data_IF_411071216107
#
_entry.id   IF_411071216107
#
_cell.length_a   1.000
_cell.length_b   1.000
_cell.length_c   1.000
_cell.angle_alpha   90.00
_cell.angle_beta   90.00
_cell.angle_gamma   90.00
#
_symmetry.space_group_name_H-M   'P 1'
#
loop_
_entity.id
_entity.type
_entity.pdbx_description
1 polymer ?
#
# COMPACT_ATOMS: atom_id res chain seq x y z
N UNK A 1 -10.67 7.46 -14.63
CA UNK A 1 -9.71 6.83 -14.99
C UNK A 1 -9.82 6.03 -16.60
N UNK A 2 -10.71 6.42 -17.10
CA UNK A 2 -10.32 5.96 -18.81
C UNK A 2 -9.08 6.71 -18.95
N UNK A 3 -9.09 7.77 -18.53
CA UNK A 3 -7.67 8.39 -19.27
C UNK A 3 -6.22 8.29 -18.83
N UNK A 4 -6.09 7.23 -17.57
CA UNK A 4 -5.43 7.76 -16.77
C UNK A 4 -4.01 6.44 -17.18
N UNK A 5 -3.22 6.72 -18.23
CA UNK A 5 -1.86 5.99 -19.00
C UNK A 5 -0.23 5.70 -17.68
N UNK A 6 -0.12 4.68 -17.87
CA UNK A 6 0.80 4.26 -16.89
C UNK A 6 1.72 3.76 -18.07
N UNK A 7 2.87 4.97 -18.07
CA UNK A 7 4.33 4.28 -18.93
C UNK A 7 4.64 3.41 -17.92
N UNK A 8 5.21 2.84 -19.22
CA UNK A 8 6.06 1.49 -19.13
C UNK A 8 7.30 1.64 -18.74
N UNK A 9 7.76 0.69 -18.06
CA UNK A 9 9.01 0.15 -17.03
C UNK A 9 10.06 0.64 -17.90
N UNK A 10 11.09 1.34 -17.86
CA UNK A 10 11.75 1.59 -18.43
C UNK A 10 13.22 0.66 -18.24
N UNK A 11 12.70 -0.44 -19.16
CA UNK A 11 14.53 -1.20 -19.52
C UNK A 11 15.57 -0.98 -19.98
N UNK A 12 15.49 0.68 -20.58
CA UNK A 12 16.80 1.42 -20.59
C UNK A 12 17.87 1.71 -19.40
N UNK A 13 16.84 2.13 -19.14
CA UNK A 13 17.45 2.95 -17.31
C UNK A 13 18.12 2.14 -16.49
N UNK A 14 17.21 0.55 -16.39
CA UNK A 14 17.61 -0.35 -15.55
C UNK A 14 18.82 -0.99 -15.94
N UNK A 15 18.68 -1.61 -17.49
CA UNK A 15 20.45 -2.11 -17.79
C UNK A 15 21.09 -0.84 -17.63
N UNK A 16 20.85 0.66 -17.74
CA UNK A 16 21.81 1.40 -17.56
C UNK A 16 22.49 1.17 -15.78
N UNK A 17 21.82 1.35 -14.70
CA UNK A 17 21.73 1.28 -13.60
C UNK A 17 22.63 -0.28 -13.38
N UNK A 18 22.20 -1.30 -14.06
CA UNK A 18 22.85 -2.79 -13.87
C UNK A 18 24.22 -2.54 -14.42
N UNK A 19 24.48 -1.67 -15.29
CA UNK A 19 25.90 -1.76 -16.18
C UNK A 19 26.73 -0.79 -15.27
N UNK A 20 26.02 0.23 -14.70
CA UNK A 20 26.67 0.81 -13.69
C UNK A 20 27.40 0.42 -12.25
N UNK A 21 25.97 -0.46 -11.92
CA UNK A 21 26.40 -1.43 -10.35
C UNK A 21 28.04 -2.27 -10.57
N UNK A 22 27.78 -3.32 -11.76
CA UNK A 22 28.64 -4.13 -12.35
C UNK A 22 30.32 -3.39 -12.54
N UNK A 23 30.32 -2.14 -12.62
CA UNK A 23 31.44 -1.26 -12.90
C UNK A 23 31.89 -0.46 -11.41
N UNK A 24 30.97 -0.53 -10.39
CA UNK A 24 31.50 0.22 -8.94
C UNK A 24 32.39 -0.81 -7.80
N UNK A 25 33.51 -0.25 -7.73
CA UNK A 25 34.61 -0.54 -6.97
C UNK A 25 33.84 -1.61 -5.45
N UNK A 26 33.25 -2.89 -5.63
CA UNK A 26 33.11 -4.04 -4.88
C UNK A 26 32.85 -5.28 -6.17
N UNK A 27 33.09 -6.29 -4.91
CA UNK A 27 32.26 -7.82 -5.72
C UNK A 27 31.15 -7.70 -6.47
N UNK A 28 31.38 -8.27 -7.45
CA UNK A 28 29.92 -7.70 -8.53
C UNK A 28 28.91 -8.71 -7.75
N UNK A 29 27.78 -7.46 -7.66
CA UNK A 29 26.33 -8.63 -7.09
C UNK A 29 26.43 -8.84 -5.64
N UNK A 30 27.48 -8.60 -4.70
CA UNK A 30 27.71 -8.85 -3.32
C UNK A 30 26.92 -8.38 -2.44
N UNK A 31 26.00 -6.86 -2.95
CA UNK A 31 24.55 -6.52 -2.14
C UNK A 31 23.60 -6.84 -2.36
N UNK A 32 23.41 -7.91 -3.27
CA UNK A 32 22.39 -8.72 -3.78
C UNK A 32 20.95 -8.41 -3.79
N UNK A 33 20.12 -8.40 -3.09
CA UNK A 33 18.53 -7.53 -3.21
C UNK A 33 18.48 -6.03 -2.88
N UNK A 34 19.54 -5.56 -2.48
CA UNK A 34 19.70 -3.94 -2.19
C UNK A 34 20.35 -3.69 -3.72
N UNK A 35 21.05 -4.33 -4.57
CA UNK A 35 21.03 -3.84 -6.06
C UNK A 35 19.89 -3.97 -7.11
N UNK A 36 19.09 -5.02 -6.88
CA UNK A 36 17.97 -5.44 -7.45
C UNK A 36 16.91 -4.17 -6.97
N UNK A 37 17.03 -3.80 -6.17
CA UNK A 37 16.09 -2.51 -5.96
C UNK A 37 16.31 -1.21 -6.37
N UNK A 38 18.03 -0.95 -6.17
CA UNK A 38 18.46 0.19 -7.17
C UNK A 38 18.43 0.30 -8.78
N UNK A 39 18.19 -0.78 -9.38
CA UNK A 39 18.07 -1.56 -10.86
C UNK A 39 16.22 -1.37 -11.20
N UNK A 40 15.58 -1.58 -9.94
CA UNK A 40 14.28 -1.36 -10.28
C UNK A 40 13.49 0.01 -9.91
N UNK A 41 14.21 0.62 -9.12
CA UNK A 41 14.08 1.95 -8.83
C UNK A 41 14.05 2.84 -10.22
N UNK A 42 15.54 2.61 -10.38
CA UNK A 42 15.97 3.17 -11.88
C UNK A 42 14.86 2.68 -13.23
N UNK A 43 14.35 1.78 -13.60
CA UNK A 43 13.41 1.34 -14.30
C UNK A 43 11.73 2.01 -14.07
N UNK A 44 11.32 2.09 -12.77
CA UNK A 44 10.50 3.03 -12.60
C UNK A 44 10.46 4.46 -13.05
N UNK A 45 11.60 4.94 -12.47
CA UNK A 45 11.67 6.20 -12.62
C UNK A 45 12.08 6.94 -14.05
N UNK A 46 12.75 5.66 -15.01
CA UNK A 46 13.44 6.33 -16.65
C UNK A 46 14.59 6.64 -15.94
N UNK A 47 15.21 6.66 -15.30
CA UNK A 47 16.68 7.37 -14.55
C UNK A 47 17.68 6.54 -14.41
N UNK A 48 18.45 6.29 -14.71
CA UNK A 48 19.90 5.75 -14.50
C UNK A 48 20.37 6.32 -12.71
N UNK A 49 20.50 6.86 -12.67
CA UNK A 49 20.56 6.83 -11.22
C UNK A 49 19.54 8.35 -10.40
N UNK A 50 18.52 7.12 -10.10
CA UNK A 50 17.24 8.19 -9.36
C UNK A 50 17.67 8.76 -8.00
N UNK A 51 17.16 9.33 -7.65
CA UNK A 51 17.06 10.19 -6.17
C UNK A 51 15.76 10.29 -5.75
N UNK A 52 15.39 10.54 -4.24
CA UNK A 52 14.02 10.56 -3.66
C UNK A 52 14.06 11.63 -2.37
N UNK A 53 14.54 13.06 -2.33
CA UNK A 53 14.73 14.05 -1.57
C UNK A 53 13.32 14.53 -1.05
N UNK A 54 12.66 14.30 -1.58
CA UNK A 54 11.06 14.15 -0.92
C UNK A 54 10.17 13.38 -0.66
N UNK A 55 10.13 12.79 0.52
CA UNK A 55 9.10 11.19 0.72
C UNK A 55 7.90 12.06 1.61
N UNK A 56 7.10 11.15 1.18
CA UNK A 56 5.29 11.23 1.54
C UNK A 56 5.09 9.62 1.91
N UNK A 57 4.74 9.78 2.94
CA UNK A 57 3.32 8.91 3.43
C UNK A 57 1.32 9.45 3.00
N UNK A 58 0.92 9.26 2.31
CA UNK A 58 -0.60 9.27 2.45
C UNK A 58 -1.38 7.95 3.16
N UNK A 59 -2.21 8.38 4.20
CA UNK A 59 -2.68 7.38 4.95
C UNK A 59 -4.39 7.78 4.84
N UNK A 60 -4.69 6.99 4.47
CA UNK A 60 -6.35 6.59 4.50
C UNK A 60 -6.92 5.84 5.50
N UNK A 61 -7.83 6.91 6.51
CA UNK A 61 -8.86 6.52 6.94
C UNK A 61 -10.63 6.40 6.34
N UNK A 62 -10.64 5.22 7.28
CA UNK A 62 -12.30 4.67 7.31
C UNK A 62 -12.74 3.68 8.55
N UNK A 63 -13.91 3.33 7.99
CA UNK A 63 -14.49 2.75 9.11
C UNK A 63 -15.59 1.66 8.22
N UNK A 64 -15.56 0.14 9.27
CA UNK A 64 -16.16 -0.79 8.52
C UNK A 64 -17.09 -1.13 9.15
N UNK A 65 -18.45 -0.98 8.88
CA UNK A 65 -19.47 -1.64 9.59
C UNK A 65 -19.58 -3.06 10.28
N UNK A 66 -18.82 -4.22 9.28
CA UNK A 66 -18.47 -5.05 9.19
C UNK A 66 -17.88 -5.32 11.04
N UNK A 67 -16.86 -4.51 11.54
CA UNK A 67 -16.24 -4.66 12.68
C UNK A 67 -17.67 -4.33 13.91
N UNK A 68 -18.38 -4.19 13.56
CA UNK A 68 -19.95 -4.38 14.42
C UNK A 68 -20.24 -6.23 14.78
N UNK A 69 -20.14 -6.80 13.72
CA UNK A 69 -19.73 -8.14 13.99
C UNK A 69 -18.97 -9.04 15.18
N UNK A 70 -18.48 -8.46 15.77
CA UNK A 70 -16.77 -8.64 16.29
C UNK A 70 -15.51 -9.19 15.68
N UNK A 71 -15.61 -9.22 14.56
CA UNK A 71 -14.10 -9.39 13.93
C UNK A 71 -13.22 -8.93 13.81
N UNK A 72 -12.81 -7.36 14.86
CA UNK A 72 -12.42 -6.74 15.93
C UNK A 72 -11.86 -7.20 16.93
N UNK A 73 -10.65 -6.41 17.42
CA UNK A 73 -10.54 -6.90 18.91
C UNK A 73 -11.42 -5.56 20.03
N UNK A 74 -11.18 -4.14 19.14
CA UNK A 74 -11.60 -2.78 19.87
C UNK A 74 -12.82 -2.90 18.62
N UNK A 75 -13.73 -1.52 18.87
CA UNK A 75 -14.80 -1.00 18.32
C UNK A 75 -14.02 0.10 17.27
N UNK A 76 -15.18 0.41 16.72
CA UNK A 76 -14.91 1.31 15.54
C UNK A 76 -14.22 2.85 15.89
N UNK A 77 -15.06 3.18 17.18
CA UNK A 77 -14.53 4.55 17.99
C UNK A 77 -12.52 4.26 17.55
N UNK A 78 -11.83 3.45 18.38
CA UNK A 78 -10.40 3.71 17.66
C UNK A 78 -9.99 4.11 16.24
N UNK A 79 -10.57 4.18 15.31
CA UNK A 79 -10.10 4.47 13.90
C UNK A 79 -10.61 6.12 14.37
N UNK A 80 -11.46 6.82 14.48
CA UNK A 80 -11.49 7.90 15.07
C UNK A 80 -9.96 8.71 15.84
N UNK A 81 -10.11 7.84 17.08
CA UNK A 81 -9.33 8.33 18.25
C UNK A 81 -7.74 8.27 17.56
N UNK A 82 -7.64 7.23 16.69
CA UNK A 82 -5.94 6.96 15.97
C UNK A 82 -6.04 8.37 15.00
N UNK A 83 -6.87 8.45 13.91
CA UNK A 83 -6.61 9.61 13.04
C UNK A 83 -6.63 11.03 14.00
N UNK A 84 -7.15 11.28 15.13
CA UNK A 84 -6.87 12.02 15.91
C UNK A 84 -5.63 12.20 16.01
N UNK A 85 -5.06 11.55 16.50
CA UNK A 85 -3.77 10.88 17.28
C UNK A 85 -2.54 10.68 16.09
N UNK A 86 -2.66 10.44 14.47
CA UNK A 86 -1.67 10.50 13.69
C UNK A 86 -1.83 12.84 13.37
N UNK A 87 -2.89 12.92 13.42
CA UNK A 87 -2.85 14.59 13.04
C UNK A 87 -1.83 14.85 14.09
N UNK A 88 -1.86 14.83 15.17
CA UNK A 88 -1.44 15.24 16.60
C UNK A 88 0.26 14.94 16.81
N UNK A 89 0.61 13.97 15.58
CA UNK A 89 2.02 13.47 15.75
C UNK A 89 1.98 12.27 16.30
N UNK A 90 1.60 11.76 17.39
CA UNK A 90 1.53 10.64 18.56
C UNK A 90 1.22 9.48 17.94
N UNK A 91 1.18 8.91 16.79
CA UNK A 91 1.03 7.68 16.32
C UNK A 91 2.50 6.76 15.55
N UNK A 92 2.53 5.71 15.57
CA UNK A 92 3.86 4.89 15.47
C UNK A 92 4.31 5.14 13.94
N UNK A 93 3.51 5.58 12.57
CA UNK A 93 3.63 6.56 11.63
C UNK A 93 4.54 7.40 12.01
N UNK A 94 3.73 8.84 12.71
CA UNK A 94 4.30 9.42 12.91
C UNK A 94 6.17 9.82 13.08
N UNK A 95 6.37 8.51 14.07
CA UNK A 95 7.66 8.45 14.55
C UNK A 95 8.79 8.19 13.58
N UNK A 96 8.34 7.24 12.53
CA UNK A 96 9.06 6.48 11.73
C UNK A 96 8.93 7.64 10.20
N UNK A 97 8.04 8.43 10.30
CA UNK A 97 8.03 9.37 9.28
C UNK A 97 9.42 10.48 9.73
N UNK A 98 9.13 10.71 11.13
CA UNK A 98 10.24 11.83 11.39
C UNK A 98 11.43 11.47 11.56
N UNK A 99 11.64 10.17 11.34
CA UNK A 99 12.88 9.34 11.65
C UNK A 99 13.23 8.83 10.32
N UNK A 100 13.03 8.96 9.32
CA UNK A 100 12.90 8.88 7.89
C UNK A 100 12.88 10.44 6.98
N UNK A 101 12.37 10.95 7.74
CA UNK A 101 12.28 12.52 6.89
C UNK A 101 11.28 12.46 6.03
N UNK A 102 10.14 11.94 5.97
CA UNK A 102 9.38 11.47 5.05
C UNK A 102 8.23 12.57 5.84
N UNK A 103 6.93 13.40 4.91
CA UNK A 103 5.85 14.07 5.18
C UNK A 103 4.61 12.85 5.37
N UNK A 104 3.84 13.24 6.58
CA UNK A 104 2.57 12.40 6.49
C UNK A 104 1.06 13.28 6.40
N UNK A 105 0.51 12.57 5.63
CA UNK A 105 -0.31 13.29 5.22
C UNK A 105 -2.11 12.38 5.34
N UNK A 106 -2.76 12.75 6.77
CA UNK A 106 -4.08 11.99 7.03
C UNK A 106 -5.57 12.25 6.03
N UNK A 107 -5.67 11.44 5.80
CA UNK A 107 -6.83 11.29 4.78
C UNK A 107 -8.17 10.59 5.23
N UNK A 108 -9.16 11.50 5.84
CA UNK A 108 -10.14 10.71 5.95
C UNK A 108 -11.52 11.05 4.79
N UNK A 109 -11.49 9.54 4.24
CA UNK A 109 -12.03 9.14 2.93
C UNK A 109 -13.43 8.33 3.39
N UNK A 110 -13.76 7.96 4.60
CA UNK A 110 -14.67 7.81 5.13
C UNK A 110 -14.84 7.11 6.73
N UNK A 111 -14.42 7.41 7.42
CA UNK A 111 -14.57 7.71 8.87
C UNK A 111 -16.11 8.15 9.20
N UNK A 112 -16.74 7.12 10.21
CA UNK A 112 -18.21 6.96 10.47
C UNK A 112 -18.64 8.32 10.87
N UNK A 113 -17.63 9.12 11.94
CA UNK A 113 -18.46 10.17 12.12
C UNK A 113 -17.18 11.84 11.70
N UNK A 114 -18.04 12.46 11.58
CA UNK A 114 -17.52 14.16 11.15
C UNK A 114 -16.39 14.69 11.53
N UNK A 115 -15.33 14.84 11.39
CA UNK A 115 -13.72 15.13 11.83
C UNK A 115 -13.48 16.48 11.50
N UNK A 116 -14.89 17.86 11.43
CA UNK A 116 -14.33 19.13 11.10
C UNK A 116 -13.67 19.84 11.99
N UNK A 117 -13.57 19.73 13.30
CA UNK A 117 -13.10 19.81 14.49
C UNK A 117 -11.48 19.31 14.48
N UNK A 118 -11.14 18.65 13.68
CA UNK A 118 -9.71 18.36 13.47
C UNK A 118 -9.09 19.15 12.41
N UNK A 119 -7.97 19.88 12.73
CA UNK A 119 -7.29 20.82 12.18
C UNK A 119 -5.86 19.86 11.40
N UNK A 120 -5.73 19.93 10.28
CA UNK A 120 -4.42 19.07 9.54
C UNK A 120 -5.12 17.93 8.89
N UNK A 121 -6.18 17.39 9.17
CA UNK A 121 -6.73 16.60 8.98
C UNK A 121 -7.19 16.70 7.28
N UNK A 122 -6.88 16.22 5.94
CA UNK A 122 -7.25 16.05 5.11
C UNK A 122 -8.94 15.62 4.91
N UNK A 123 -9.56 16.19 4.36
CA UNK A 123 -11.44 15.85 4.37
C UNK A 123 -11.12 15.47 2.76
N UNK A 124 -11.88 14.18 2.41
CA UNK A 124 -11.97 13.40 1.14
C UNK A 124 -13.25 12.47 1.25
N UNK A 125 -14.14 12.93 2.22
CA UNK A 125 -14.56 11.94 2.58
C UNK A 125 -15.63 11.68 1.43
N UNK A 126 -16.15 10.20 1.20
CA UNK A 126 -17.06 9.91 0.08
C UNK A 126 -17.99 9.19 0.73
N UNK A 127 -18.12 8.54 1.67
CA UNK A 127 -19.41 8.18 2.91
C UNK A 127 -19.04 7.65 4.16
N UNK A 128 -19.65 7.69 4.87
CA UNK A 128 -19.68 6.79 6.43
C UNK A 128 -19.66 5.90 6.75
N UNK A 129 -18.35 5.31 6.73
CA UNK A 129 -18.20 3.51 6.72
C UNK A 129 -18.77 2.79 5.66
N UNK A 130 -17.54 1.78 5.25
CA UNK A 130 -18.19 0.69 4.31
C UNK A 130 -19.48 0.00 5.11
N UNK A 131 -20.49 -0.23 4.27
CA UNK A 131 -21.48 -1.44 5.08
C UNK A 131 -20.72 -2.71 5.08
N UNK A 132 -21.72 -3.18 5.97
CA UNK A 132 -21.10 -4.70 6.27
C UNK A 132 -21.36 -5.47 4.65
N UNK A 133 -20.25 -6.00 4.46
CA UNK A 133 -20.24 -6.82 3.75
C UNK A 133 -20.61 -8.77 3.60
N UNK A 134 -20.74 -8.60 4.41
CA UNK A 134 -21.69 -10.15 5.15
C UNK A 134 -23.05 -9.93 5.24
N UNK A 135 -23.36 -8.84 4.55
CA UNK A 135 -24.89 -8.69 4.29
C UNK A 135 -26.01 -7.96 3.40
N UNK A 136 -24.41 -7.88 2.73
CA UNK A 136 -24.92 -6.82 1.32
C UNK A 136 -23.36 -6.11 0.66
N UNK A 137 -23.25 -5.56 -0.67
CA UNK A 137 -22.04 -5.08 -0.89
C UNK A 137 -21.54 -3.97 0.03
N UNK A 138 -20.15 -3.90 0.02
CA UNK A 138 -19.86 -2.98 1.07
C UNK A 138 -19.82 -0.90 0.68
N UNK A 139 -19.71 -0.98 -0.71
CA UNK A 139 -20.10 0.14 -1.31
C UNK A 139 -20.89 0.02 -2.77
N UNK A 140 -21.30 1.18 -3.20
CA UNK A 140 -22.07 1.15 -4.32
C UNK A 140 -20.12 1.29 -5.45
N UNK A 141 -20.84 0.89 -6.83
CA UNK A 141 -19.41 1.12 -7.88
C UNK A 141 -19.07 2.57 -7.88
N UNK A 142 -20.03 3.08 -8.16
CA UNK A 142 -19.61 5.05 -8.07
C UNK A 142 -19.31 5.40 -6.68
N UNK A 143 -19.28 4.81 -5.47
CA UNK A 143 -18.51 5.37 -4.19
C UNK A 143 -17.15 4.83 -4.32
N UNK A 144 -16.94 3.27 -4.68
CA UNK A 144 -15.53 2.79 -4.85
C UNK A 144 -14.57 3.94 -6.09
N UNK A 145 -15.58 3.97 -6.89
CA UNK A 145 -14.26 4.70 -8.13
C UNK A 145 -14.45 6.27 -7.60
N UNK A 146 -15.08 6.87 -6.70
CA UNK A 146 -15.06 8.08 -6.49
C UNK A 146 -13.63 8.17 -5.25
N UNK A 147 -13.72 6.63 -4.22
CA UNK A 147 -12.80 7.14 -3.21
C UNK A 147 -10.72 6.66 -4.24
N UNK A 148 -11.30 5.43 -5.58
CA UNK A 148 -9.97 5.57 -6.02
C UNK A 148 -9.84 6.48 -6.69
N UNK A 149 -10.67 7.80 -7.22
CA UNK A 149 -10.35 9.06 -7.68
C UNK A 149 -9.89 9.90 -6.28
N UNK A 150 -10.37 10.03 -5.14
CA UNK A 150 -9.81 10.38 -4.30
C UNK A 150 -7.85 10.10 -4.04
N UNK A 151 -7.50 8.61 -4.15
CA UNK A 151 -5.96 8.13 -3.87
C UNK A 151 -5.25 9.16 -5.71
N UNK A 152 -6.15 8.89 -6.69
CA UNK A 152 -5.23 9.66 -7.60
C UNK A 152 -4.72 10.89 -7.43
N UNK A 153 -5.93 11.64 -7.35
CA UNK A 153 -5.75 13.03 -6.85
C UNK A 153 -4.62 12.92 -6.12
N UNK A 154 -4.40 12.59 -4.57
CA UNK A 154 -3.80 12.37 -3.54
C UNK A 154 -2.37 12.63 -3.91
N UNK A 155 -1.99 11.36 -4.93
CA UNK A 155 -1.09 11.33 -5.79
C UNK A 155 -0.55 12.27 -6.58
N UNK A 156 -1.23 13.03 -6.91
CA UNK A 156 -1.10 14.01 -7.81
C UNK A 156 -0.37 15.76 -7.11
N UNK A 157 -1.48 15.51 -6.04
CA UNK A 157 -1.17 16.83 -4.98
C UNK A 157 0.16 16.46 -4.33
N UNK A 158 0.24 15.18 -3.70
CA UNK A 158 2.22 15.03 -3.14
C UNK A 158 3.23 15.55 -4.53
N UNK A 159 2.86 15.05 -5.56
CA UNK A 159 3.73 15.39 -6.89
C UNK A 159 3.65 16.57 -6.92
N UNK A 160 2.79 17.42 -7.21
CA UNK A 160 2.55 18.71 -6.90
C UNK A 160 3.57 19.91 -5.83
N UNK A 161 4.00 19.10 -4.72
CA UNK A 161 4.65 19.10 -3.49
C UNK A 161 6.08 18.67 -3.89
N UNK A 162 6.63 17.94 -4.86
CA UNK A 162 7.73 17.60 -5.23
C UNK A 162 8.06 16.38 -4.82
N UNK A 163 6.75 15.71 -4.28
CA UNK A 163 7.57 14.23 -3.49
C UNK A 163 7.73 13.54 -4.69
N UNK A 164 8.68 12.89 -4.45
CA UNK A 164 9.75 11.63 -5.33
C UNK A 164 9.21 10.43 -4.83
N UNK A 165 8.95 9.76 -3.82
CA UNK A 165 8.85 8.76 -3.29
C UNK A 165 7.51 8.41 -2.37
N UNK A 166 6.32 7.65 -2.96
CA UNK A 166 5.28 7.57 -1.89
C UNK A 166 4.66 6.10 -1.30
N UNK A 167 4.32 6.31 -0.16
CA UNK A 167 3.81 4.83 0.51
C UNK A 167 2.24 5.68 1.27
N UNK A 168 1.40 4.17 0.63
CA UNK A 168 0.04 4.22 1.08
C UNK A 168 -0.04 3.48 2.54
N UNK A 169 -0.47 4.08 3.18
CA UNK A 169 -1.23 4.20 4.82
C UNK A 169 -2.66 4.08 4.76
N UNK A 170 -3.05 2.90 5.74
CA UNK A 170 -4.17 3.02 6.33
C UNK A 170 -4.67 2.94 7.49
N UNK A 171 -5.54 3.30 8.00
CA UNK A 171 -6.38 3.12 9.16
C UNK A 171 -7.87 2.95 8.83
N UNK A 172 -8.31 1.96 9.40
CA UNK A 172 -9.84 1.12 9.68
C UNK A 172 -9.52 0.27 10.50
N UNK A 173 -10.58 0.41 12.08
CA UNK A 173 -10.86 -0.94 12.28
C UNK A 173 -11.97 -2.28 11.38
N UNK A 174 -11.35 -2.89 11.58
CA UNK A 174 -11.71 -4.52 10.65
C UNK A 174 -11.60 -4.31 9.38
N UNK A 175 -11.04 -3.80 8.75
CA UNK A 175 -9.83 -3.55 7.34
C UNK A 175 -9.55 -4.54 7.13
N UNK A 176 -8.75 -5.68 7.72
CA UNK A 176 -8.42 -7.00 7.62
C UNK A 176 -9.59 -8.00 6.83
N UNK A 177 -10.74 -7.51 7.50
CA UNK A 177 -11.86 -8.68 6.85
C UNK A 177 -11.80 -8.51 5.73
N UNK A 178 -12.04 -7.26 4.63
CA UNK A 178 -12.08 -7.04 3.26
C UNK A 178 -10.75 -7.20 2.87
N UNK A 179 -9.98 -7.05 3.28
CA UNK A 179 -8.44 -7.27 2.59
C UNK A 179 -8.61 -8.88 2.67
N UNK A 180 -8.75 -9.62 3.32
CA UNK A 180 -9.32 -11.13 3.34
C UNK A 180 -10.07 -11.67 2.31
N UNK A 181 -11.05 -10.90 2.21
CA UNK A 181 -12.16 -11.17 0.79
C UNK A 181 -11.60 -11.03 -0.41
N UNK A 182 -10.90 -9.96 -0.58
CA UNK A 182 -9.95 -9.27 -1.70
C UNK A 182 -9.26 -10.45 -1.76
N UNK A 183 -8.05 -10.73 -1.09
CA UNK A 183 -7.39 -11.64 -1.37
C UNK A 183 -7.54 -13.22 -1.51
N UNK A 184 -8.93 -13.54 -1.13
CA UNK A 184 -9.70 -14.75 -1.39
C UNK A 184 -9.98 -14.65 -2.75
N UNK A 185 -10.86 -13.66 -3.39
CA UNK A 185 -11.48 -13.93 -4.46
C UNK A 185 -10.07 -13.47 -5.34
N UNK A 186 -9.23 -12.57 -5.60
CA UNK A 186 -8.39 -12.53 -6.50
C UNK A 186 -7.42 -13.75 -6.15
N UNK A 187 -6.95 -14.52 -5.52
CA UNK A 187 -5.56 -15.50 -5.76
C UNK A 187 -6.28 -16.74 -5.96
N UNK A 188 -7.83 -17.05 -5.60
CA UNK A 188 -8.35 -18.37 -6.14
C UNK A 188 -8.18 -19.03 -4.25
N UNK A 189 -7.39 -18.36 -3.27
CA UNK A 189 -7.22 -18.99 -2.08
C UNK A 189 -8.09 -19.33 -0.95
N UNK A 190 -8.17 -20.30 -0.05
CA UNK A 190 -9.51 -20.13 0.96
C UNK A 190 -9.08 -19.29 1.39
N UNK A 191 -10.63 -19.15 2.16
CA UNK A 191 -10.94 -18.00 2.92
C UNK A 191 -10.01 -18.05 4.28
N UNK A 192 -9.95 -19.30 4.64
CA UNK A 192 -9.18 -19.46 5.86
C UNK A 192 -7.82 -19.37 5.80
N UNK A 193 -7.17 -19.37 4.75
CA UNK A 193 -5.74 -19.86 4.34
C UNK A 193 -5.21 -17.88 4.37
N UNK A 194 -6.14 -17.01 4.15
CA UNK A 194 -6.00 -16.05 4.23
C UNK A 194 -6.79 -14.60 5.40
N UNK A 195 -7.46 -15.36 6.14
CA UNK A 195 -7.78 -14.91 7.56
C UNK A 195 -7.02 -15.13 8.35
N UNK A 196 -6.68 -13.89 9.02
CA UNK A 196 -5.49 -13.87 10.44
C UNK A 196 -6.54 -13.13 11.53
N UNK A 197 -5.51 -12.95 12.35
CA UNK A 197 -6.25 -12.35 14.30
C UNK A 197 -6.27 -11.12 13.53
N UNK A 198 -5.68 -10.27 13.10
CA UNK A 198 -5.90 -8.59 12.19
C UNK A 198 -5.58 -8.21 13.87
N UNK A 199 -5.97 -7.22 14.44
CA UNK A 199 -6.28 -6.14 15.24
C UNK A 199 -5.81 -7.11 16.86
N UNK A 200 -6.06 -8.57 17.10
CA UNK A 200 -5.44 -9.36 17.91
C UNK A 200 -6.75 -10.19 18.44
N UNK A 201 -7.44 -10.10 17.60
CA UNK A 201 -8.55 -11.09 18.19
C UNK A 201 -8.13 -12.38 18.71
N UNK A 202 -9.09 -13.32 19.38
CA UNK A 202 -8.78 -14.94 20.17
C UNK A 202 -8.75 -15.46 18.98
N UNK A 203 -8.43 -16.95 18.68
CA UNK A 203 -7.91 -17.80 17.78
C UNK A 203 -9.50 -18.06 17.36
N UNK A 204 -10.47 -18.19 18.63
CA UNK A 204 -11.93 -18.84 18.36
C UNK A 204 -12.60 -17.87 17.26
N UNK A 205 -12.12 -16.15 17.57
CA UNK A 205 -12.93 -15.44 16.77
C UNK A 205 -11.91 -15.64 14.72
N UNK A 206 -11.52 -16.16 14.78
CA UNK A 206 -10.80 -16.06 13.80
C UNK A 206 -11.81 -17.09 12.71
N UNK A 207 -12.26 -18.21 13.18
CA UNK A 207 -13.13 -18.83 12.56
C UNK A 207 -14.67 -18.67 11.84
N UNK A 208 -14.79 -17.17 13.23
CA UNK A 208 -16.05 -16.58 13.24
C UNK A 208 -16.03 -15.32 11.56
N UNK A 209 -14.97 -14.65 11.96
CA UNK A 209 -14.43 -13.54 11.30
C UNK A 209 -14.58 -14.32 9.74
N UNK A 210 -13.96 -15.51 9.37
CA UNK A 210 -14.14 -16.25 8.33
C UNK A 210 -15.19 -16.76 8.13
N UNK A 211 -16.14 -16.89 8.76
CA UNK A 211 -17.44 -17.27 7.83
C UNK A 211 -18.25 -16.26 7.84
N UNK A 212 -17.94 -15.10 8.16
CA UNK A 212 -18.70 -13.73 7.80
C UNK A 212 -18.06 -13.69 6.55
N UNK A 213 -16.22 -13.69 6.25
CA UNK A 213 -16.01 -13.63 4.92
C UNK A 213 -16.43 -14.15 3.87
N UNK A 214 -17.11 -16.03 4.14
CA UNK A 214 -17.57 -16.75 3.29
C UNK A 214 -19.11 -16.12 2.63
N UNK A 215 -19.40 -15.62 3.89
CA UNK A 215 -20.91 -15.64 3.34
C UNK A 215 -20.74 -14.07 2.72
N UNK A 216 -19.96 -13.07 2.88
CA UNK A 216 -19.73 -11.56 2.22
C UNK A 216 -19.89 -12.17 1.07
N UNK A 217 -18.58 -13.32 0.39
CA UNK A 217 -18.03 -13.30 -0.84
C UNK A 217 -19.31 -14.14 -1.40
N UNK A 218 -20.13 -14.95 -0.60
CA UNK A 218 -21.09 -16.04 -1.21
C UNK A 218 -22.16 -14.64 -2.11
N UNK A 219 -23.05 -13.74 -1.28
CA UNK A 219 -23.90 -13.00 -1.57
C UNK A 219 -23.38 -12.04 -2.02
N UNK A 220 -22.57 -11.60 -2.42
CA UNK A 220 -22.17 -10.46 -3.55
C UNK A 220 -21.63 -10.89 -4.28
N UNK A 221 -21.06 -12.13 -4.67
CA UNK A 221 -20.49 -13.07 -5.93
C UNK A 221 -19.87 -11.49 -7.01
N UNK A 222 -18.84 -11.03 -5.81
CA UNK A 222 -18.14 -10.17 -6.77
C UNK A 222 -17.09 -11.09 -7.93
N UNK A 223 -16.72 -10.10 -8.94
CA UNK A 223 -16.15 -10.66 -10.04
C UNK A 223 -14.92 -10.68 -10.31
N UNK A 224 -14.07 -11.87 -9.84
CA UNK A 224 -12.74 -11.45 -10.25
C UNK A 224 -12.29 -10.96 -11.52
N UNK A 225 -12.74 -11.24 -12.13
CA UNK A 225 -12.08 -9.92 -13.67
C UNK A 225 -12.39 -8.33 -13.67
N UNK A 226 -13.00 -8.28 -12.58
CA UNK A 226 -13.68 -6.96 -12.52
C UNK A 226 -12.99 -6.75 -11.01
N UNK A 227 -11.54 -5.97 -10.97
CA UNK A 227 -10.90 -5.43 -9.72
C UNK A 227 -12.64 -4.20 -9.13
N UNK A 228 -12.97 -3.22 -10.13
CA UNK A 228 -13.47 -2.70 -9.62
C UNK A 228 -14.66 -3.31 -8.66
N UNK A 229 -15.46 -4.12 -8.96
CA UNK A 229 -16.43 -4.56 -8.30
C UNK A 229 -16.55 -5.51 -7.32
N UNK A 230 -15.17 -6.19 -7.41
CA UNK A 230 -14.64 -6.76 -6.14
C UNK A 230 -14.88 -5.92 -5.02
N UNK A 231 -13.75 -4.38 -5.22
CA UNK A 231 -13.19 -3.73 -4.55
C UNK A 231 -14.63 -2.88 -3.93
N UNK A 232 -16.06 -2.55 -4.54
CA UNK A 232 -17.33 -2.45 -4.26
C UNK A 232 -18.09 -3.38 -3.86
N UNK A 233 -17.92 -4.73 -3.89
CA UNK A 233 -18.76 -6.04 -2.99
C UNK A 233 -18.34 -6.62 -1.61
N UNK A 234 -16.77 -6.42 -1.74
CA UNK A 234 -16.42 -6.75 -0.34
C UNK A 234 -14.88 -5.83 0.06
N UNK A 235 -14.51 -4.82 -0.60
CA UNK A 235 -13.36 -3.60 -0.22
C UNK A 235 -13.72 -2.96 1.20
N UNK A 236 -13.54 -1.64 1.01
CA UNK A 236 -13.54 -0.67 1.37
C UNK A 236 -12.82 0.84 1.06
N UNK A 237 -13.14 2.07 1.62
CA UNK A 237 -12.85 3.30 1.17
C UNK A 237 -11.46 3.55 0.89
N UNK A 238 -10.79 3.64 2.06
CA UNK A 238 -9.08 3.49 2.42
C UNK A 238 -8.89 2.44 1.16
N UNK A 239 -9.14 1.64 1.34
CA UNK A 239 -8.53 0.29 0.31
C UNK A 239 -8.50 0.59 -1.29
N UNK A 240 -10.21 1.45 -1.53
CA UNK A 240 -10.17 2.22 -2.00
C UNK A 240 -9.07 3.26 -2.96
N UNK A 241 -8.46 4.59 -2.08
CA UNK A 241 -8.01 5.10 -1.90
C UNK A 241 -6.41 5.13 -2.13
N UNK A 242 -6.39 4.32 -1.45
CA UNK A 242 -4.93 3.25 -1.36
C UNK A 242 -4.58 2.88 -2.76
N UNK A 243 -5.55 2.07 -3.43
CA UNK A 243 -5.33 1.81 -4.64
C UNK A 243 -5.41 3.16 -5.38
N UNK A 244 -6.12 4.09 -5.46
CA UNK A 244 -6.17 5.35 -6.34
C UNK A 244 -4.58 6.14 -6.13
N UNK A 245 -4.17 5.85 -5.08
CA UNK A 245 -2.54 6.25 -4.68
C UNK A 245 -1.61 5.53 -5.53
N UNK A 246 -1.74 4.11 -5.93
CA UNK A 246 -1.07 3.11 -6.71
C UNK A 246 -0.94 3.54 -8.18
N UNK A 247 -2.10 3.55 -8.31
CA UNK A 247 -2.36 4.18 -9.56
C UNK A 247 -1.93 5.87 -10.23
N UNK A 248 -1.97 6.26 -9.25
CA UNK A 248 -1.84 7.79 -9.59
C UNK A 248 -0.09 8.27 -9.77
N UNK A 249 0.90 7.39 -8.78
CA UNK A 249 1.93 7.41 -8.37
C UNK A 249 3.23 6.77 -9.80
N UNK A 250 2.02 5.76 -10.05
CA UNK A 250 2.70 4.56 -11.45
C UNK A 250 2.40 5.44 -12.61
N UNK A 251 1.08 6.54 -12.73
CA UNK A 251 1.20 7.50 -14.11
C UNK A 251 2.25 8.65 -13.83
N UNK A 252 2.40 8.68 -12.66
CA UNK A 252 3.32 10.09 -12.47
C UNK A 252 5.27 9.71 -12.36
N UNK A 253 5.19 8.17 -12.81
CA UNK A 253 6.58 7.45 -12.41
C UNK A 253 7.42 7.63 -10.92
N UNK A 254 6.66 8.11 -9.91
CA UNK A 254 6.84 8.07 -9.01
C UNK A 254 6.84 6.70 -8.31
N UNK A 255 7.22 5.94 -7.54
CA UNK A 255 7.61 4.86 -7.33
C UNK A 255 6.68 4.91 -5.68
N UNK A 256 5.67 3.73 -5.53
CA UNK A 256 4.93 3.87 -4.60
C UNK A 256 5.38 2.65 -3.85
N UNK A 257 5.37 2.49 -2.24
CA UNK A 257 5.87 1.73 -1.30
C UNK A 257 4.48 0.75 -0.97
N UNK A 258 4.49 -0.48 -0.86
CA UNK A 258 3.35 -1.16 -0.08
C UNK A 258 3.87 -1.74 1.03
N UNK A 259 2.68 -1.48 1.79
CA UNK A 259 3.03 -1.53 3.22
C UNK A 259 2.91 -3.30 3.54
N UNK A 260 2.27 -3.40 4.08
CA UNK A 260 1.82 -4.76 4.58
C UNK A 260 0.35 -5.71 4.16
N UNK A 261 -0.42 -6.35 4.86
CA UNK A 261 -1.11 -7.18 3.84
C UNK A 261 -2.19 -6.86 3.63
N UNK A 262 -3.41 -5.42 4.24
CA UNK A 262 -3.92 -4.80 3.58
C UNK A 262 -3.73 -4.04 2.49
N UNK A 263 -2.56 -3.02 2.61
CA UNK A 263 -1.62 -2.39 1.25
C UNK A 263 -1.59 -3.32 -0.27
N UNK A 264 -0.89 -4.80 0.60
CA UNK A 264 -1.49 -5.67 -0.85
C UNK A 264 -2.43 -5.72 -1.47
N UNK A 265 -3.44 -5.94 -0.19
CA UNK A 265 -5.07 -6.19 -1.30
C UNK A 265 -5.16 -5.21 -2.07
N UNK A 266 -4.64 -4.05 -1.64
CA UNK A 266 -5.26 -2.43 -2.39
C UNK A 266 -4.42 -2.68 -3.74
N UNK A 267 -2.83 -3.00 -3.65
CA UNK A 267 -2.08 -3.36 -4.94
C UNK A 267 -2.74 -4.31 -5.39
N UNK A 268 -3.44 -5.31 -5.80
CA UNK A 268 -4.19 -6.37 -6.33
C UNK A 268 -5.05 -5.72 -7.04
N UNK A 269 -5.99 -4.96 -6.36
CA UNK A 269 -7.18 -3.90 -7.38
C UNK A 269 -6.38 -3.05 -7.91
N UNK A 270 -5.44 -2.28 -7.59
CA UNK A 270 -4.40 -1.40 -8.39
C UNK A 270 -3.82 -1.88 -9.69
N UNK A 271 -3.57 -3.35 -9.54
CA UNK A 271 -2.86 -3.99 -10.86
C UNK A 271 -3.91 -4.62 -11.53
N UNK A 272 -5.27 -4.74 -10.95
CA UNK A 272 -6.63 -5.62 -11.81
C UNK A 272 -7.38 -4.19 -12.49
N UNK A 273 -7.25 -3.18 -12.32
CA UNK A 273 -7.23 -2.04 -12.91
C UNK A 273 -6.52 -1.38 -13.88
N UNK A 274 -5.36 -1.57 -13.49
CA UNK A 274 -4.31 -1.18 -14.78
C UNK A 274 -3.31 -2.27 -14.42
N UNK A 275 -2.84 -3.58 -15.28
CA UNK A 275 -1.77 -4.46 -15.23
C UNK A 275 -0.22 -3.78 -15.31
N UNK A 276 -0.27 -2.82 -15.96
CA UNK A 276 1.19 -2.12 -15.83
C UNK A 276 1.73 -1.29 -14.11
N UNK A 277 0.87 -1.15 -13.52
CA UNK A 277 0.97 -0.29 -12.33
C UNK A 277 2.06 -2.12 -11.15
N UNK A 278 2.25 -2.66 -11.71
CA UNK A 278 2.43 -4.17 -10.82
C UNK A 278 4.10 -3.39 -11.20
N UNK A 279 4.18 -2.97 -12.32
CA UNK A 279 6.02 -2.61 -12.17
C UNK A 279 6.47 -1.29 -11.60
N UNK A 280 5.67 -0.59 -11.24
CA UNK A 280 6.04 0.62 -10.68
C UNK A 280 5.85 0.35 -8.85
N UNK A 281 4.97 -1.10 -8.49
CA UNK A 281 5.74 -0.61 -6.88
C UNK A 281 6.64 -1.23 -6.04
N UNK A 282 6.85 -1.14 -5.28
CA UNK A 282 8.10 -1.74 -4.42
C UNK A 282 7.36 -2.27 -3.33
N UNK A 283 7.43 -3.46 -2.64
CA UNK A 283 7.25 -4.41 -1.31
C UNK A 283 7.70 -3.78 -0.52
N UNK A 284 7.58 -4.11 0.90
CA UNK A 284 7.91 -3.48 2.06
C UNK A 284 8.80 -4.50 2.78
N UNK A 285 7.72 -4.81 3.73
CA UNK A 285 8.07 -6.14 4.56
C UNK A 285 7.33 -7.72 4.50
N UNK A 286 7.77 -8.43 4.51
CA UNK A 286 6.85 -9.63 5.24
C UNK A 286 6.16 -9.68 6.39
N UNK A 287 4.78 -9.23 6.11
CA UNK A 287 3.28 -8.88 7.35
C UNK A 287 3.64 -10.65 7.81
N UNK A 288 3.46 -10.86 9.15
CA UNK A 288 2.99 -12.09 9.67
C UNK A 288 1.28 -12.26 9.73
N UNK A 289 0.39 -11.74 8.82
CA UNK A 289 -0.60 -12.13 8.30
C UNK A 289 -0.76 -12.91 7.21
N UNK A 290 -1.62 -14.15 7.36
CA UNK A 290 -1.34 -15.42 6.58
C UNK A 290 -1.57 -15.19 5.37
N UNK A 291 -2.59 -14.01 4.58
CA UNK A 291 -3.02 -13.85 3.33
C UNK A 291 -1.68 -13.05 2.57
N UNK A 292 -0.96 -12.14 3.66
CA UNK A 292 0.23 -11.49 3.14
C UNK A 292 1.23 -11.97 1.94
N UNK A 293 1.53 -13.24 2.28
CA UNK A 293 2.78 -13.83 1.04
C UNK A 293 1.84 -14.27 0.17
N UNK A 294 0.87 -14.83 0.42
CA UNK A 294 -0.34 -15.08 -0.99
C UNK A 294 -0.22 -14.26 -2.07
N UNK A 295 -0.72 -12.74 -1.22
CA UNK A 295 -1.20 -11.70 -1.72
C UNK A 295 0.48 -11.69 -2.72
N UNK A 296 1.65 -10.97 -1.91
CA UNK A 296 2.65 -10.93 -2.65
C UNK A 296 3.21 -11.91 -3.93
N UNK A 297 3.10 -13.06 -3.71
CA UNK A 297 3.40 -14.43 -4.97
C UNK A 297 2.64 -14.19 -5.79
N UNK A 298 1.30 -13.59 -5.55
CA UNK A 298 -0.12 -13.41 -6.76
C UNK A 298 0.73 -12.19 -7.53
N UNK A 299 0.78 -11.31 -6.80
CA UNK A 299 1.45 -9.46 -7.00
C UNK A 299 2.84 -10.48 -7.97
N UNK A 300 3.55 -10.60 -7.64
CA UNK A 300 4.82 -11.04 -7.76
C UNK A 300 5.73 -9.66 -7.51
N UNK A 301 6.02 -8.93 -6.26
CA UNK A 301 6.41 -8.51 -5.97
C UNK A 301 6.92 -8.50 -5.05
N UNK A 302 8.63 -8.37 -4.76
CA UNK A 302 9.35 -9.38 -3.66
C UNK A 302 9.22 -8.01 -2.46
N UNK A 303 9.04 -8.74 -1.09
CA UNK A 303 9.58 -8.45 -0.14
C UNK A 303 11.00 -7.92 0.42
N UNK A 304 11.44 -7.15 1.27
CA UNK A 304 12.78 -6.84 1.41
C UNK A 304 13.16 -7.15 3.04
N UNK A 305 12.39 -7.01 3.85
CA UNK A 305 12.67 -7.67 5.23
C UNK A 305 11.73 -8.04 5.95
N UNK A 306 11.78 -8.86 7.54
CA UNK A 306 11.16 -9.56 8.22
C UNK A 306 11.04 -9.04 9.42
N UNK A 307 10.55 -8.43 10.05
CA UNK A 307 10.38 -7.85 11.15
C UNK A 307 9.43 -8.41 12.22
N UNK A 308 8.56 -9.45 11.70
CA UNK A 308 7.08 -9.64 12.40
C UNK A 308 6.17 -8.70 12.56
N UNK A 309 5.94 -8.00 11.90
CA UNK A 309 5.31 -6.39 11.70
C UNK A 309 3.72 -7.56 11.37
N UNK A 310 3.03 -6.73 11.64
CA UNK A 310 1.40 -6.43 11.51
C UNK A 310 0.56 -5.36 12.47
N UNK A 311 1.88 -3.94 12.24
CA UNK A 311 0.35 -2.85 12.51
C UNK A 311 -0.36 -2.20 11.51
N UNK A 312 0.73 -2.11 10.36
CA UNK A 312 -0.41 -1.08 9.29
C UNK A 312 0.00 0.29 9.36
N UNK A 313 -0.76 1.15 8.84
CA UNK A 313 -0.61 2.57 9.26
C UNK A 313 0.74 2.81 7.96
N UNK A 314 1.37 2.46 7.23
CA UNK A 314 1.95 2.76 6.62
C UNK A 314 3.84 2.44 6.78
N UNK A 315 3.71 1.59 7.88
CA UNK A 315 4.95 1.77 8.94
C UNK A 315 6.37 0.85 8.50
N UNK A 316 5.45 -0.34 7.66
CA UNK A 316 6.70 -1.05 7.24
C UNK A 316 7.49 -0.36 5.87
N UNK A 317 6.24 0.34 5.20
CA UNK A 317 6.80 1.00 3.87
C UNK A 317 7.52 2.37 4.62
N UNK A 318 7.55 2.88 5.71
CA UNK A 318 8.62 3.76 5.83
C UNK A 318 9.79 3.37 6.36
N UNK A 319 10.02 1.90 7.07
CA UNK A 319 10.65 1.24 7.16
C UNK A 319 11.88 0.94 5.92
N UNK A 320 11.24 0.79 5.01
CA UNK A 320 12.26 0.51 3.49
C UNK A 320 12.75 1.76 3.01
N UNK A 321 12.28 3.08 3.65
CA UNK A 321 12.53 4.25 3.21
C UNK A 321 14.17 4.54 3.02
N UNK A 322 15.08 4.48 4.45
CA UNK A 322 16.68 4.41 4.54
C UNK A 322 17.28 3.22 3.15
N UNK A 323 16.89 1.87 3.32
CA UNK A 323 17.44 1.29 2.74
C UNK A 323 16.98 1.56 1.11
N UNK A 324 16.16 2.25 0.66
CA UNK A 324 15.94 2.93 -0.95
C UNK A 324 17.14 3.93 -0.93
N UNK A 325 16.97 4.62 0.12
CA UNK A 325 18.53 6.14 0.00
C UNK A 325 19.37 5.49 0.01
N UNK A 326 20.06 3.92 0.76
CA UNK A 326 20.99 3.34 0.48
C UNK A 326 21.24 2.74 -1.03
N UNK A 327 20.43 2.09 -1.82
CA UNK A 327 20.41 1.48 -2.73
C UNK A 327 20.57 2.17 -3.65
N UNK A 328 19.96 3.80 -3.63
CA UNK A 328 20.20 4.82 -5.00
C UNK A 328 21.62 5.56 -4.64
N UNK A 329 22.53 5.78 -3.40
CA UNK A 329 23.26 6.30 -3.04
C UNK A 329 25.10 5.31 -3.83
N UNK A 330 24.51 4.44 -3.47
CA UNK A 330 25.54 3.48 -4.26
C UNK A 330 25.67 3.63 -5.67
N UNK A 331 25.04 3.74 -6.16
CA UNK A 331 25.09 4.82 -7.89
C UNK A 331 25.71 5.60 -7.96
N UNK A 332 25.67 6.47 -7.15
CA UNK A 332 26.23 8.15 -7.30
C UNK A 332 27.86 8.18 -6.12
N UNK A 333 27.25 7.47 -5.30
CA UNK A 333 28.65 8.09 -4.03
C UNK A 333 29.52 6.79 -3.88
N UNK A 334 29.47 5.63 -4.65
CA UNK A 334 30.72 4.93 -5.15
C UNK A 334 31.77 5.04 -6.27
N UNK A 335 33.23 5.17 -6.01
CA UNK A 335 34.00 4.95 -7.14
C UNK A 335 33.50 3.91 -8.09
N UNK A 336 33.87 3.58 -9.49
CA UNK A 336 34.20 2.64 -10.04
C UNK A 336 35.33 1.88 -9.85
N UNK A 337 35.60 0.52 -10.40
CA UNK A 337 36.61 0.01 -10.65
C UNK A 337 38.31 0.58 -11.31
N UNK A 338 37.67 1.28 -12.24
CA UNK A 338 38.73 2.04 -12.91
C UNK A 338 38.64 3.46 -12.24
N UNK A 339 38.30 4.01 -11.65
CA UNK A 339 38.57 5.18 -10.69
C UNK A 339 39.65 5.01 -9.71
N UNK A 340 39.34 3.65 -8.88
CA UNK A 340 40.67 3.17 -8.35
C UNK A 340 41.68 2.38 -8.78
N UNK A 341 42.35 2.72 -9.99
CA UNK A 341 43.10 1.76 -10.69
C UNK A 341 42.89 0.43 -11.04
N UNK A 342 41.82 -0.16 -11.18
CA UNK A 342 41.38 -1.46 -11.36
C UNK A 342 41.37 -1.32 -12.90
N UNK A 343 41.81 -2.34 -13.67
CA UNK A 343 41.61 -2.60 -15.22
C UNK A 343 40.05 -3.45 -15.47
#
# INVERSE_FOLDING_TARGET
>A
MNTLTIPAFSAEAAEAAQRRLDNLAKVPRSLGRIEELAVRLAGITGKECPAFPEKSVVLFAADHDIALQGVSATGQEVTEMQVRNFVKGGGTINAFCRNAGARLSVVDVGVKNDLDDVEGLVRRKVMHAARDFSEGPAMTREEALACVQVGIDMAREEAARGVTLLAAGEMGIGNTSPSSAIAAVLTGASVDEVTGIGSGIPSERVRHKAGLIRRGIAINRPNPSDAVDVLAKVGGPELAAMSGLMLGGASLRIPVVVDGFIAGAAAAIAIGIRPGVRDMLIGSHSSVEPGHQILMDYLGIPTYFDFGLRLGEGTGAVLLYPIIDAAVRILTEMNTLQGIGMK
#
